data_IF_758257262887
#
_entry.id   IF_758257262887
#
_cell.length_a   1.000
_cell.length_b   1.000
_cell.length_c   1.000
_cell.angle_alpha   90.00
_cell.angle_beta   90.00
_cell.angle_gamma   90.00
#
_symmetry.space_group_name_H-M   'P 1'
#
loop_
_entity.id
_entity.type
_entity.pdbx_description
1 polymer ?
#
# COMPACT_ATOMS: atom_id res chain seq x y z
N UNK A 1 -16.50 -11.39 -12.60
CA UNK A 1 -14.87 -10.71 -12.08
C UNK A 1 -14.46 -9.91 -13.29
N UNK A 2 -14.05 -8.79 -12.50
CA UNK A 2 -13.68 -7.51 -13.42
C UNK A 2 -12.14 -7.88 -13.27
N UNK A 3 -11.32 -8.15 -14.65
CA UNK A 3 -9.67 -8.36 -14.90
C UNK A 3 -9.48 -7.21 -16.17
N UNK A 4 -8.42 -6.76 -16.05
CA UNK A 4 -8.00 -5.60 -16.89
C UNK A 4 -6.23 -5.55 -16.78
N UNK A 5 -5.69 -5.98 -17.80
CA UNK A 5 -3.93 -6.04 -17.86
C UNK A 5 -3.33 -7.16 -17.30
N UNK A 6 -4.27 -8.57 -17.02
CA UNK A 6 -3.71 -9.46 -16.06
C UNK A 6 -4.08 -8.94 -14.42
N UNK A 7 -5.07 -8.06 -14.07
CA UNK A 7 -4.80 -7.64 -12.77
C UNK A 7 -6.23 -7.79 -12.82
N UNK A 8 -7.04 -8.47 -11.43
CA UNK A 8 -8.22 -8.19 -10.81
C UNK A 8 -8.04 -6.68 -10.29
N UNK A 9 -9.64 -6.16 -10.45
CA UNK A 9 -9.45 -4.98 -9.53
C UNK A 9 -11.44 -4.70 -9.32
N UNK A 10 -11.68 -3.73 -8.70
CA UNK A 10 -12.96 -3.36 -8.32
C UNK A 10 -13.17 -2.29 -8.24
N UNK A 11 -14.44 -1.45 -8.42
CA UNK A 11 -15.07 -0.27 -9.00
C UNK A 11 -16.02 -0.05 -7.55
N UNK A 12 -15.79 1.16 -7.21
CA UNK A 12 -17.15 1.62 -6.15
C UNK A 12 -17.61 3.10 -6.33
N UNK A 13 -18.89 3.25 -6.47
CA UNK A 13 -18.81 5.17 -6.54
C UNK A 13 -19.53 5.05 -7.50
N UNK A 14 -19.41 6.56 -7.90
CA UNK A 14 -20.12 7.08 -9.48
C UNK A 14 -18.82 6.92 -10.54
N UNK A 15 -19.26 6.29 -12.01
CA UNK A 15 -18.15 6.15 -13.17
C UNK A 15 -18.21 7.41 -13.46
N UNK A 16 -19.20 8.92 -13.06
CA UNK A 16 -18.60 10.20 -13.20
C UNK A 16 -17.86 10.93 -12.65
N UNK A 17 -17.35 10.19 -11.26
CA UNK A 17 -16.26 10.77 -10.37
C UNK A 17 -15.10 10.59 -10.75
N UNK A 18 -14.31 11.46 -9.67
CA UNK A 18 -12.72 11.61 -10.20
C UNK A 18 -12.13 9.94 -9.71
N UNK A 19 -11.26 9.69 -10.31
CA UNK A 19 -11.00 8.45 -10.36
C UNK A 19 -10.34 8.03 -9.07
N UNK A 20 -10.16 6.99 -8.13
CA UNK A 20 -8.99 7.08 -7.60
C UNK A 20 -8.56 5.83 -7.62
N UNK A 21 -7.22 6.17 -7.07
CA UNK A 21 -6.61 4.40 -7.64
C UNK A 21 -6.10 4.16 -6.08
N UNK A 22 -6.84 2.90 -5.18
CA UNK A 22 -6.35 2.50 -3.73
C UNK A 22 -5.22 1.38 -4.10
N UNK A 23 -3.70 1.53 -3.48
CA UNK A 23 -2.41 0.27 -4.26
C UNK A 23 -2.02 0.18 -2.49
N UNK A 24 -2.60 -0.67 -2.35
CA UNK A 24 -2.26 -1.73 -0.85
C UNK A 24 -0.70 -2.16 -0.67
N UNK A 25 -0.56 -2.39 0.30
CA UNK A 25 1.14 -2.70 0.74
C UNK A 25 1.68 -4.36 0.22
N UNK A 26 2.51 -5.14 0.86
CA UNK A 26 3.11 -5.94 0.87
C UNK A 26 1.73 -6.98 0.37
N UNK A 27 1.18 -7.11 1.13
CA UNK A 27 -0.23 -8.61 0.67
C UNK A 27 -0.78 -8.34 -0.77
N UNK A 28 -0.53 -7.01 -1.12
CA UNK A 28 -1.10 -6.87 -2.40
C UNK A 28 -2.92 -7.15 -2.83
N UNK A 29 -3.55 -6.86 -1.60
CA UNK A 29 -4.96 -7.75 -1.85
C UNK A 29 -6.19 -5.73 -1.86
N UNK A 30 -6.53 -5.88 -2.96
CA UNK A 30 -7.65 -4.80 -2.79
C UNK A 30 -8.98 -4.57 -1.78
N UNK A 31 -9.20 -6.50 -1.27
CA UNK A 31 -9.92 -6.24 0.25
C UNK A 31 -8.81 -5.49 1.23
N UNK A 32 -8.06 -4.91 1.51
CA UNK A 32 -7.29 -4.11 2.43
C UNK A 32 -8.02 -3.18 3.07
N UNK A 33 -8.60 -2.35 1.59
CA UNK A 33 -9.12 -1.21 1.39
C UNK A 33 -10.65 -1.12 2.23
N UNK A 34 -11.29 -1.98 2.66
CA UNK A 34 -12.76 -2.80 2.94
C UNK A 34 -13.05 -1.51 4.01
N UNK A 35 -12.43 -1.02 4.92
CA UNK A 35 -13.00 0.34 6.13
C UNK A 35 -12.63 1.18 5.24
N UNK A 36 -12.33 1.14 4.24
CA UNK A 36 -12.22 2.97 4.06
C UNK A 36 -13.06 3.14 2.20
N UNK A 37 -13.14 2.08 2.13
CA UNK A 37 -13.85 2.03 0.51
C UNK A 37 -15.54 2.92 0.51
N UNK A 38 -16.16 2.78 1.49
CA UNK A 38 -17.63 3.10 1.76
C UNK A 38 -17.53 4.60 1.57
N UNK A 39 -16.50 5.39 2.69
CA UNK A 39 -16.64 6.51 2.57
C UNK A 39 -15.95 7.58 1.42
N UNK A 40 -14.42 6.42 0.79
CA UNK A 40 -14.34 7.59 -0.10
C UNK A 40 -14.86 7.21 -1.63
N UNK A 41 -15.83 5.99 -1.66
CA UNK A 41 -16.82 5.67 -3.16
C UNK A 41 -18.25 7.16 -2.88
N UNK A 42 -18.45 7.29 -1.95
CA UNK A 42 -19.30 9.44 -1.84
C UNK A 42 -18.95 10.00 -2.73
N UNK A 43 -17.60 10.21 -3.23
CA UNK A 43 -16.78 10.72 -2.89
C UNK A 43 -15.84 10.99 -4.70
N UNK A 44 -15.41 9.96 -5.05
CA UNK A 44 -14.64 9.08 -5.97
C UNK A 44 -15.27 7.71 -7.22
N UNK A 45 -14.75 7.64 -7.91
CA UNK A 45 -14.63 6.21 -8.57
C UNK A 45 -13.38 5.55 -8.25
N UNK A 46 -13.90 5.09 -6.82
CA UNK A 46 -12.47 4.30 -6.45
C UNK A 46 -12.17 3.03 -6.79
N UNK A 47 -11.07 2.75 -7.18
CA UNK A 47 -10.56 1.41 -7.71
C UNK A 47 -9.99 0.73 -7.08
N UNK A 48 -9.85 -0.28 -6.85
CA UNK A 48 -9.11 -1.00 -5.97
C UNK A 48 -8.63 -2.49 -6.62
N UNK A 49 -7.44 -2.79 -6.52
CA UNK A 49 -6.80 -4.04 -7.19
C UNK A 49 -5.69 -4.97 -6.47
N UNK A 50 -5.88 -6.14 -7.19
CA UNK A 50 -5.28 -6.96 -6.20
C UNK A 50 -3.84 -6.74 -7.25
N UNK A 51 -2.79 -6.90 -6.53
CA UNK A 51 -1.27 -6.99 -7.38
C UNK A 51 -1.05 -7.94 -8.02
N UNK A 52 -0.46 -7.93 -9.47
CA UNK A 52 0.80 -9.11 -9.68
C UNK A 52 1.15 -10.04 -8.99
N UNK A 53 1.00 -11.17 -9.06
CA UNK A 53 1.27 -12.16 -8.15
C UNK A 53 0.49 -13.07 -6.59
N UNK A 54 -0.68 -11.70 -6.39
CA UNK A 54 -1.38 -11.79 -5.36
C UNK A 54 -2.91 -11.88 -5.31
N UNK A 55 -3.72 -12.58 -4.77
CA UNK A 55 -4.66 -12.87 -4.49
C UNK A 55 -5.92 -13.13 -6.15
N UNK A 56 -6.60 -12.28 -6.63
CA UNK A 56 -7.38 -13.11 -8.07
C UNK A 56 -6.24 -12.77 -8.90
N UNK A 57 -5.32 -11.56 -9.25
CA UNK A 57 -4.69 -11.34 -9.89
C UNK A 57 -4.26 -11.97 -10.63
N UNK A 58 -3.48 -12.41 -12.22
CA UNK A 58 -2.30 -13.11 -12.42
C UNK A 58 -0.81 -13.75 -11.52
N UNK A 59 -1.32 -14.94 -11.43
CA UNK A 59 -0.13 -15.55 -10.31
C UNK A 59 1.35 -15.42 -10.93
N UNK A 60 1.68 -15.27 -12.33
CA UNK A 60 3.22 -15.28 -12.84
C UNK A 60 4.03 -13.58 -12.15
N UNK A 61 4.96 -14.21 -11.47
CA UNK A 61 5.69 -13.30 -11.14
C UNK A 61 6.97 -13.76 -12.35
N UNK A 62 7.94 -12.73 -12.97
CA UNK A 62 9.60 -12.57 -13.02
C UNK A 62 9.87 -13.18 -12.33
N UNK A 63 11.11 -13.85 -12.12
CA UNK A 63 12.32 -14.24 -11.27
C UNK A 63 12.68 -12.81 -10.61
N UNK A 64 12.72 -12.09 -10.97
CA UNK A 64 13.06 -10.77 -10.42
C UNK A 64 12.26 -9.67 -10.39
N UNK A 65 10.98 -8.91 -9.68
CA UNK A 65 9.97 -7.97 -9.88
C UNK A 65 10.24 -6.58 -9.41
N UNK A 66 10.59 -5.93 -9.52
CA UNK A 66 10.57 -4.76 -9.09
C UNK A 66 9.58 -3.66 -8.75
N UNK A 67 9.43 -2.72 -7.93
CA UNK A 67 8.64 -1.44 -7.94
C UNK A 67 8.14 -0.96 -9.08
N UNK A 68 9.34 -0.52 -10.05
CA UNK A 68 8.82 -0.06 -11.40
C UNK A 68 8.16 -0.35 -12.16
N UNK A 69 8.33 -2.10 -11.83
CA UNK A 69 7.13 -3.38 -12.73
C UNK A 69 5.75 -3.04 -12.32
N UNK A 70 5.33 -3.45 -10.92
CA UNK A 70 4.34 -3.12 -10.08
C UNK A 70 3.83 -1.87 -10.72
N UNK A 71 4.78 -0.61 -10.45
CA UNK A 71 3.99 0.65 -11.21
C UNK A 71 3.48 0.59 -12.76
N UNK A 72 4.29 -0.16 -13.52
CA UNK A 72 3.68 -0.51 -15.48
C UNK A 72 2.71 -1.08 -15.09
N UNK A 73 2.64 -2.08 -14.20
CA UNK A 73 1.21 -2.69 -14.18
C UNK A 73 -0.25 -1.90 -13.93
N UNK A 74 0.08 -0.54 -12.73
CA UNK A 74 -0.75 -0.08 -12.55
C UNK A 74 -1.26 1.30 -13.80
N UNK A 75 -0.34 1.36 -14.71
CA UNK A 75 -0.14 2.13 -15.97
C UNK A 75 -1.30 1.53 -16.75
N UNK A 76 -1.00 0.44 -16.96
CA UNK A 76 -1.30 -0.79 -17.91
C UNK A 76 -3.09 -1.02 -17.76
N UNK A 77 -2.94 -1.26 -16.11
CA UNK A 77 -4.51 -0.81 -15.96
C UNK A 77 -5.48 0.33 -16.24
N UNK A 78 -4.95 1.51 -16.02
CA UNK A 78 -5.38 2.72 -16.38
C UNK A 78 -5.99 2.61 -17.53
N UNK A 79 -5.11 2.46 -18.46
CA UNK A 79 -4.61 2.39 -19.91
C UNK A 79 -5.93 1.59 -20.67
N UNK A 80 -6.58 0.58 -19.87
CA UNK A 80 -7.20 -0.51 -19.76
C UNK A 80 -8.79 0.26 -19.68
N UNK A 81 -8.83 0.65 -18.80
CA UNK A 81 -10.10 1.36 -17.97
C UNK A 81 -10.34 2.78 -18.75
N UNK A 82 -10.02 2.97 -19.52
CA UNK A 82 -9.68 4.52 -19.92
C UNK A 82 -9.54 5.47 -19.15
N UNK A 83 -8.25 5.46 -18.13
CA UNK A 83 -8.33 6.75 -17.37
C UNK A 83 -7.05 7.26 -17.90
N UNK A 84 -7.52 8.85 -17.99
CA UNK A 84 -6.03 9.09 -18.35
C UNK A 84 -5.43 9.93 -16.98
N UNK A 85 -6.02 10.64 -16.01
CA UNK A 85 -5.01 10.50 -14.61
C UNK A 85 -6.14 10.42 -13.37
N UNK A 86 -5.68 10.19 -12.39
CA UNK A 86 -5.88 9.50 -10.99
C UNK A 86 -5.41 10.27 -9.94
N UNK A 87 -6.37 10.23 -8.75
CA UNK A 87 -5.89 10.80 -7.61
C UNK A 87 -5.16 8.89 -7.41
N UNK A 88 -4.11 8.90 -6.31
CA UNK A 88 -3.54 7.75 -5.80
C UNK A 88 -3.62 7.68 -4.27
N UNK A 89 -3.81 6.25 -3.41
CA UNK A 89 -3.39 6.10 -2.35
C UNK A 89 -2.79 5.37 -2.00
N UNK A 90 -1.16 5.18 -1.96
CA UNK A 90 -0.82 3.56 -1.98
C UNK A 90 -0.07 4.02 -0.13
N UNK A 91 -0.33 2.52 0.44
CA UNK A 91 -0.06 2.42 1.42
C UNK A 91 1.30 1.28 1.61
N UNK A 92 2.82 1.73 2.56
CA UNK A 92 3.84 0.99 2.18
C UNK A 92 3.94 1.11 0.60
N UNK A 93 4.46 -0.60 0.58
CA UNK A 93 4.39 -0.74 -0.75
C UNK A 93 3.64 -0.23 -1.78
N UNK A 94 2.67 -0.36 -1.58
CA UNK A 94 1.51 1.06 -2.25
C UNK A 94 2.19 2.38 -2.70
N UNK A 95 2.66 2.66 -1.48
CA UNK A 95 2.91 4.03 -1.48
C UNK A 95 3.97 3.95 -2.43
N UNK A 96 4.93 3.18 -2.10
CA UNK A 96 6.14 3.26 -3.56
C UNK A 96 6.07 2.95 -4.91
N UNK A 97 4.74 2.05 -4.74
CA UNK A 97 4.32 2.00 -6.69
C UNK A 97 3.47 3.38 -7.12
N UNK A 98 2.76 3.90 -5.89
CA UNK A 98 2.22 5.48 -6.39
C UNK A 98 3.00 6.34 -6.80
N UNK A 99 4.60 6.95 -5.88
CA UNK A 99 5.75 7.68 -6.61
C UNK A 99 5.84 7.34 -7.86
N UNK A 100 6.63 5.51 -7.94
CA UNK A 100 6.68 5.65 -9.43
C UNK A 100 5.84 5.60 -10.09
N UNK A 101 5.36 6.04 -10.03
CA UNK A 101 3.71 5.65 -11.14
C UNK A 101 3.61 7.35 -11.40
N UNK A 102 3.62 8.30 -10.34
CA UNK A 102 4.15 9.42 -10.50
C UNK A 102 4.59 10.11 -11.22
N UNK A 103 6.15 9.37 -10.78
CA UNK A 103 7.03 9.88 -11.85
C UNK A 103 7.32 9.50 -13.24
N UNK A 104 6.94 8.68 -13.61
CA UNK A 104 7.20 7.79 -15.08
C UNK A 104 6.18 8.06 -16.01
N UNK A 105 4.88 8.68 -15.33
CA UNK A 105 4.06 8.94 -16.00
C UNK A 105 3.37 10.58 -15.76
N UNK A 106 3.25 10.89 -15.04
CA UNK A 106 2.95 12.85 -14.62
C UNK A 106 1.64 12.39 -14.85
N UNK A 107 0.69 10.74 -14.49
CA UNK A 107 -0.62 11.15 -14.89
C UNK A 107 -1.57 11.08 -13.40
N UNK A 108 -0.62 11.75 -12.25
CA UNK A 108 -1.36 11.36 -10.77
C UNK A 108 -1.70 12.62 -10.76
N UNK A 109 -2.97 12.84 -10.07
CA UNK A 109 -3.57 14.45 -9.80
C UNK A 109 -2.87 14.99 -8.49
N UNK A 110 -3.08 13.86 -7.42
CA UNK A 110 -2.45 13.76 -5.79
C UNK A 110 -2.34 12.61 -5.53
N UNK A 111 -1.31 12.42 -4.50
CA UNK A 111 -0.58 10.91 -3.99
C UNK A 111 -0.84 11.40 -2.79
N UNK A 112 -1.07 10.16 -1.98
CA UNK A 112 -1.23 10.09 -0.29
C UNK A 112 -0.29 8.76 -0.36
N UNK A 113 0.85 8.94 0.54
CA UNK A 113 1.02 8.35 0.67
C UNK A 113 1.72 7.84 2.61
N UNK A 114 1.05 6.88 2.51
CA UNK A 114 0.90 5.91 4.25
C UNK A 114 2.03 5.18 4.85
N UNK A 115 2.87 5.54 5.72
CA UNK A 115 3.59 5.09 6.18
C UNK A 115 4.85 4.50 5.06
N UNK A 116 4.65 5.18 4.27
CA UNK A 116 6.16 5.33 3.05
C UNK A 116 7.50 5.32 3.42
N UNK A 117 8.66 5.43 2.45
CA UNK A 117 9.63 5.78 2.47
C UNK A 117 10.26 5.85 1.22
N UNK A 118 11.64 6.52 1.30
CA UNK A 118 12.31 6.76 -0.30
C UNK A 118 13.70 5.91 -0.09
N UNK A 119 13.97 5.12 1.23
CA UNK A 119 15.03 4.31 1.76
C UNK A 119 14.55 3.86 2.69
N UNK A 120 14.87 2.25 2.83
CA UNK A 120 14.95 1.49 3.97
C UNK A 120 15.34 2.11 5.05
N UNK A 121 15.02 2.37 6.07
CA UNK A 121 15.77 2.07 7.43
C UNK A 121 16.13 1.03 8.15
N UNK A 122 17.20 0.96 8.82
CA UNK A 122 17.64 -0.10 9.62
C UNK A 122 17.08 -1.10 10.01
N UNK A 123 16.07 -0.44 11.11
CA UNK A 123 15.00 -1.05 11.96
C UNK A 123 14.00 -1.88 10.38
N UNK A 124 13.74 -1.03 10.06
CA UNK A 124 12.65 -1.78 8.83
C UNK A 124 13.37 -3.15 8.07
N UNK A 125 14.74 -2.75 7.70
CA UNK A 125 15.26 -3.96 7.34
C UNK A 125 15.49 -5.22 8.08
N UNK A 126 15.49 -4.90 8.97
CA UNK A 126 15.57 -5.79 10.13
C UNK A 126 14.29 -6.57 10.51
N UNK A 127 13.43 -5.98 10.18
CA UNK A 127 11.75 -6.43 10.37
C UNK A 127 11.71 -7.17 9.28
N UNK A 128 11.98 -6.93 8.07
CA UNK A 128 11.93 -7.96 6.97
C UNK A 128 12.85 -9.31 7.39
N UNK A 129 14.05 -8.59 7.83
CA UNK A 129 14.98 -10.33 7.82
C UNK A 129 14.33 -11.28 8.81
N UNK A 130 13.57 -10.73 10.16
CA UNK A 130 12.83 -11.38 10.69
C UNK A 130 11.79 -12.05 9.88
N UNK A 131 11.07 -11.69 9.02
CA UNK A 131 9.81 -12.00 8.37
C UNK A 131 10.29 -12.86 7.58
N UNK A 132 11.50 -12.78 6.82
CA UNK A 132 11.80 -13.54 5.99
C UNK A 132 12.09 -15.17 6.38
N UNK A 133 13.05 -14.78 7.70
CA UNK A 133 13.31 -16.13 8.59
C UNK A 133 12.34 -16.38 8.95
N UNK A 134 10.89 -16.34 9.04
CA UNK A 134 9.85 -16.61 10.10
C UNK A 134 9.31 -17.20 8.75
N UNK A 135 9.25 -16.91 7.45
CA UNK A 135 8.79 -17.67 6.11
C UNK A 135 9.55 -18.64 5.41
N UNK A 136 11.17 -18.87 6.00
CA UNK A 136 11.51 -19.64 5.27
C UNK A 136 11.56 -20.91 6.36
N UNK A 137 12.37 -20.61 7.73
CA UNK A 137 12.02 -21.76 8.77
C UNK A 137 10.68 -21.95 9.25
N UNK A 138 9.81 -21.27 9.49
CA UNK A 138 8.60 -22.26 9.93
C UNK A 138 7.34 -21.52 9.19
N UNK A 139 7.46 -21.53 7.76
CA UNK A 139 6.17 -21.64 6.99
C UNK A 139 5.17 -20.35 6.71
N UNK A 140 4.78 -19.93 5.91
CA UNK A 140 3.57 -19.73 5.63
C UNK A 140 2.31 -18.97 6.35
N UNK A 141 2.07 -20.15 8.19
CA UNK A 141 1.22 -19.83 8.98
C UNK A 141 1.99 -18.97 9.92
N UNK A 142 3.04 -18.96 10.01
CA UNK A 142 4.05 -18.80 11.36
C UNK A 142 4.13 -17.23 10.52
N UNK A 143 4.53 -17.33 9.27
CA UNK A 143 4.95 -15.77 8.79
C UNK A 143 3.22 -14.74 9.10
N UNK A 144 2.44 -15.30 8.57
CA UNK A 144 1.00 -15.01 8.51
C UNK A 144 0.47 -14.85 10.11
N UNK A 145 0.96 -15.54 10.77
CA UNK A 145 0.15 -15.25 12.57
C UNK A 145 1.18 -14.04 13.08
N UNK A 146 2.73 -14.01 12.68
CA UNK A 146 3.12 -12.76 12.98
C UNK A 146 3.27 -11.14 12.31
N UNK A 147 2.62 -11.19 11.14
CA UNK A 147 2.44 -9.91 10.41
C UNK A 147 1.71 -9.26 11.24
N UNK A 148 0.51 -9.01 12.33
CA UNK A 148 0.20 -8.39 13.35
C UNK A 148 0.97 -7.53 13.88
N UNK A 149 1.67 -8.02 14.33
CA UNK A 149 2.69 -7.70 15.58
C UNK A 149 3.23 -6.45 14.42
N UNK A 150 4.13 -6.60 13.50
CA UNK A 150 4.06 -5.28 12.09
C UNK A 150 3.11 -4.45 12.10
N UNK A 151 1.93 -4.28 11.96
CA UNK A 151 1.25 -3.47 11.23
C UNK A 151 -0.42 -3.01 12.63
N UNK A 152 -0.23 -3.52 13.47
CA UNK A 152 -0.99 -2.98 14.57
C UNK A 152 -0.44 -2.30 15.73
N UNK A 153 -1.10 -1.91 16.59
CA UNK A 153 -0.57 -1.77 18.16
C UNK A 153 -1.27 -2.85 18.70
N UNK A 154 -0.05 -2.51 20.18
CA UNK A 154 -0.81 -4.07 20.85
C UNK A 154 -2.20 -4.16 21.53
N UNK A 155 -2.30 -2.98 21.71
CA UNK A 155 -4.03 -2.94 22.51
C UNK A 155 -5.00 -3.32 21.89
N UNK A 156 -4.65 -2.60 20.02
CA UNK A 156 -5.52 -3.30 19.16
C UNK A 156 -5.30 -4.78 19.08
N UNK A 157 -4.47 -5.37 18.48
CA UNK A 157 -4.38 -6.63 18.48
C UNK A 157 -5.35 -7.71 19.70
N UNK A 158 -4.88 -7.19 21.22
CA UNK A 158 -4.74 -7.69 21.72
C UNK A 158 -6.70 -7.85 22.36
N UNK A 159 -6.96 -6.28 21.71
CA UNK A 159 -8.79 -6.03 22.13
C UNK A 159 -9.20 -6.99 20.67
N UNK A 160 -8.76 -7.31 19.51
CA UNK A 160 -9.00 -8.27 18.27
C UNK A 160 -8.38 -9.59 17.76
N UNK A 161 -7.88 -9.78 19.18
CA UNK A 161 -7.44 -11.66 18.50
C UNK A 161 -8.37 -12.57 18.06
N UNK A 162 -9.82 -12.60 18.63
CA UNK A 162 -10.45 -13.09 18.24
C UNK A 162 -10.60 -12.88 16.59
N UNK A 163 -11.12 -11.69 15.83
CA UNK A 163 -10.91 -12.07 14.87
C UNK A 163 -10.08 -12.03 13.84
N UNK A 164 -8.51 -11.50 14.06
CA UNK A 164 -7.57 -12.12 13.61
C UNK A 164 -7.25 -13.38 13.63
N UNK A 165 -7.45 -13.87 14.66
CA UNK A 165 -7.22 -16.15 14.47
C UNK A 165 -8.70 -15.81 13.52
N UNK A 166 -9.59 -15.74 13.29
CA UNK A 166 -10.85 -16.07 12.22
C UNK A 166 -10.29 -15.56 10.98
N UNK A 167 -9.43 -14.66 10.74
CA UNK A 167 -9.21 -14.42 9.19
C UNK A 167 -8.02 -14.63 8.87
N UNK A 168 -7.28 -15.72 9.64
CA UNK A 168 -6.15 -16.46 9.69
C UNK A 168 -6.14 -17.38 8.70
N UNK A 169 -7.06 -17.98 8.81
CA UNK A 169 -7.98 -19.22 7.52
C UNK A 169 -7.85 -18.59 6.20
N UNK A 170 -8.81 -17.25 5.98
CA UNK A 170 -8.89 -16.70 4.82
C UNK A 170 -7.51 -16.37 4.27
N UNK A 171 -6.84 -15.71 5.17
CA UNK A 171 -5.14 -15.47 4.75
C UNK A 171 -3.96 -16.09 4.37
N UNK A 172 -4.56 -17.42 5.03
CA UNK A 172 -3.79 -18.86 4.51
C UNK A 172 -3.87 -18.83 2.95
N UNK A 173 -5.68 -19.59 2.82
CA UNK A 173 -6.35 -20.06 1.63
C UNK A 173 -5.62 -18.88 0.35
N UNK A 174 -5.35 -17.69 0.42
CA UNK A 174 -5.57 -16.86 -0.03
C UNK A 174 -3.92 -16.08 -0.55
N UNK A 175 -2.78 -16.53 0.46
CA UNK A 175 -1.50 -16.59 0.51
C UNK A 175 -0.91 -16.85 -1.04
N UNK A 176 -0.26 -16.06 -1.43
CA UNK A 176 0.60 -16.31 -3.03
C UNK A 176 1.61 -16.99 -3.41
N UNK A 177 2.04 -18.18 -1.75
CA UNK A 177 3.38 -18.85 -1.96
C UNK A 177 4.36 -17.80 -1.21
N UNK A 178 5.25 -19.06 -1.10
CA UNK A 178 6.81 -18.23 -0.41
C UNK A 178 8.00 -17.51 -0.89
N UNK A 179 8.16 -18.13 -2.61
CA UNK A 179 8.79 -17.45 -3.57
C UNK A 179 8.00 -16.11 -3.81
N UNK A 180 6.94 -16.49 -3.96
CA UNK A 180 6.23 -14.90 -4.64
C UNK A 180 6.36 -14.05 -3.14
N UNK A 181 6.36 -13.73 -1.84
CA UNK A 181 5.97 -13.43 -1.00
C UNK A 181 7.82 -12.71 -0.65
N UNK A 182 8.39 -13.53 -1.25
CA UNK A 182 10.19 -13.52 -0.94
C UNK A 182 10.45 -12.24 -2.11
N UNK A 183 10.10 -12.72 -3.40
CA UNK A 183 10.18 -11.67 -4.37
C UNK A 183 9.71 -10.14 -4.20
N UNK A 184 8.59 -10.32 -3.63
CA UNK A 184 7.83 -9.11 -3.25
C UNK A 184 8.58 -8.41 -1.78
N UNK A 185 9.34 -9.28 -1.16
CA UNK A 185 10.03 -8.01 -0.43
C UNK A 185 10.83 -8.09 -0.88
N UNK A 186 11.70 -8.95 -1.13
CA UNK A 186 13.12 -8.26 -2.43
C UNK A 186 12.78 -7.17 -3.12
N UNK A 187 12.29 -6.93 -3.65
CA UNK A 187 11.30 -5.20 -4.68
C UNK A 187 11.29 -4.42 -3.55
N UNK A 188 10.58 -4.46 -2.21
CA UNK A 188 10.97 -3.75 -1.23
C UNK A 188 11.85 -3.28 -0.65
N UNK A 189 12.88 -4.31 -0.48
CA UNK A 189 14.42 -3.86 0.10
C UNK A 189 15.17 -3.05 -0.75
N UNK A 190 14.65 -3.57 -2.06
CA UNK A 190 15.93 -3.26 -3.27
C UNK A 190 15.92 -1.46 -3.54
N UNK A 191 14.11 -0.77 -3.37
CA UNK A 191 13.21 0.18 -3.90
C UNK A 191 14.05 1.32 -3.50
N UNK A 192 14.84 2.67 -3.90
CA UNK A 192 14.74 3.82 -4.19
C UNK A 192 14.01 4.58 -5.59
N UNK A 193 13.41 5.71 -4.80
CA UNK A 193 12.90 6.08 -6.64
C UNK A 193 13.87 7.43 -6.84
N UNK A 194 13.55 7.35 -8.14
CA UNK A 194 14.84 8.80 -8.54
C UNK A 194 14.75 9.79 -7.50
N UNK A 195 15.49 10.51 -6.95
CA UNK A 195 16.01 11.68 -6.39
C UNK A 195 15.10 13.13 -6.81
N UNK A 196 15.90 12.76 -8.36
CA UNK A 196 15.12 14.13 -8.98
C UNK A 196 13.55 14.00 -9.39
N UNK A 197 13.23 12.59 -10.23
CA UNK A 197 11.82 12.64 -10.22
C UNK A 197 10.69 12.93 -8.10
N UNK A 198 11.73 11.74 -7.43
CA UNK A 198 10.45 12.44 -5.98
C UNK A 198 10.33 14.12 -5.76
N UNK A 199 12.08 14.33 -6.23
CA UNK A 199 12.15 16.16 -5.66
C UNK A 199 10.82 16.61 -6.89
N UNK A 200 10.34 16.13 -8.09
CA UNK A 200 9.87 17.06 -9.15
C UNK A 200 8.25 16.92 -8.53
N UNK A 201 7.86 16.15 -7.80
CA UNK A 201 6.47 15.56 -7.36
C UNK A 201 5.63 16.91 -6.72
N UNK A 202 4.58 17.57 -7.23
CA UNK A 202 3.68 18.78 -6.80
C UNK A 202 2.66 18.70 -5.64
N UNK A 203 2.33 17.19 -5.47
CA UNK A 203 0.52 16.82 -4.81
C UNK A 203 1.15 16.23 -3.86
N UNK A 204 1.85 15.60 -3.20
CA UNK A 204 2.28 14.53 -1.99
C UNK A 204 1.67 15.01 -0.56
N UNK A 205 0.76 13.92 -0.16
CA UNK A 205 0.77 14.31 1.28
C UNK A 205 1.00 13.02 2.04
N UNK A 206 1.99 12.86 2.76
CA UNK A 206 2.07 11.67 3.41
C UNK A 206 1.64 11.58 4.50
N UNK A 207 1.14 10.60 4.81
CA UNK A 207 0.83 10.27 6.29
C UNK A 207 1.73 9.48 7.22
N UNK A 208 2.23 9.61 8.24
CA UNK A 208 3.39 9.71 9.04
C UNK A 208 2.39 8.88 10.35
N UNK A 209 2.26 7.80 11.38
CA UNK A 209 2.12 7.26 12.60
C UNK A 209 3.36 7.20 13.20
N UNK A 210 3.05 7.62 14.54
CA UNK A 210 4.28 7.74 15.56
C UNK A 210 4.63 6.74 15.98
N UNK A 211 3.46 5.52 15.74
CA UNK A 211 3.60 4.81 16.98
C UNK A 211 3.54 3.30 15.63
N UNK A 212 4.44 3.93 14.57
CA UNK A 212 4.52 2.68 13.28
C UNK A 212 5.80 1.75 13.72
N UNK A 213 5.53 0.44 14.29
CA UNK A 213 6.63 -0.43 14.62
C UNK A 213 7.52 -0.97 13.05
N UNK A 214 6.98 -1.16 12.30
CA UNK A 214 7.61 -1.39 10.55
C UNK A 214 8.36 -0.53 9.96
N UNK A 215 7.71 0.94 9.80
CA UNK A 215 8.22 1.58 9.00
C UNK A 215 8.48 3.31 10.22
N UNK A 216 9.98 3.36 10.98
CA UNK A 216 10.09 4.53 11.75
C UNK A 216 9.16 5.68 11.29
N UNK A 217 8.46 6.76 12.14
CA UNK A 217 8.12 7.71 11.93
C UNK A 217 8.90 8.78 11.06
N UNK A 218 10.53 8.83 11.56
CA UNK A 218 10.97 9.40 11.20
C UNK A 218 11.48 9.30 9.47
N UNK A 219 11.29 7.65 9.12
CA UNK A 219 11.69 7.75 7.64
C UNK A 219 10.34 7.78 6.86
N UNK A 220 9.32 7.98 7.36
CA UNK A 220 8.03 8.29 6.32
C UNK A 220 8.28 9.83 6.92
N UNK A 221 8.35 10.99 7.18
CA UNK A 221 9.23 12.56 7.36
C UNK A 221 9.77 12.19 6.05
N UNK A 222 11.26 11.38 6.02
CA UNK A 222 12.16 11.65 5.16
C UNK A 222 11.93 11.70 4.13
N UNK A 223 10.82 10.54 4.27
CA UNK A 223 9.88 10.55 2.63
C UNK A 223 9.30 12.29 1.78
N UNK A 224 9.24 12.96 2.84
CA UNK A 224 8.51 14.91 2.03
C UNK A 224 9.33 15.36 2.13
N UNK A 225 10.73 14.82 3.09
CA UNK A 225 11.53 16.02 3.18
C UNK A 225 12.15 16.81 1.49
N UNK A 226 12.51 15.93 0.71
CA UNK A 226 12.77 16.26 -0.84
C UNK A 226 11.71 17.01 -1.49
N UNK A 227 10.37 17.01 -1.10
CA UNK A 227 9.42 17.35 -2.07
C UNK A 227 9.29 18.70 -1.33
N UNK A 228 9.41 19.83 -2.10
CA UNK A 228 9.18 21.14 -1.80
C UNK A 228 7.47 21.55 -1.35
N UNK A 229 6.56 20.96 -2.12
CA UNK A 229 4.99 21.35 -1.48
C UNK A 229 4.23 19.98 -0.93
N UNK A 230 5.42 18.91 -0.31
CA UNK A 230 4.50 18.09 0.21
C UNK A 230 4.10 17.98 1.72
N UNK A 231 2.71 17.61 1.73
CA UNK A 231 1.98 18.03 2.95
C UNK A 231 2.40 16.71 3.84
N UNK A 232 2.45 16.67 5.53
CA UNK A 232 2.52 16.11 6.08
C UNK A 232 1.57 15.94 7.29
N UNK A 233 0.74 15.00 7.36
CA UNK A 233 -0.46 14.64 8.22
C UNK A 233 0.23 13.59 9.62
N UNK A 234 -0.08 13.26 10.82
CA UNK A 234 0.71 12.77 11.44
C UNK A 234 -0.43 11.90 12.45
N UNK A 235 -0.50 10.86 12.67
CA UNK A 235 -1.39 9.88 13.49
C UNK A 235 -0.43 9.87 14.57
N UNK A 236 -1.01 9.98 15.86
CA UNK A 236 -0.36 9.57 16.97
C UNK A 236 -0.54 8.30 17.73
N UNK A 237 -1.53 7.41 16.78
CA UNK A 237 -1.75 6.01 17.16
C UNK A 237 -2.26 5.18 16.06
N UNK A 238 -2.07 4.22 15.57
CA UNK A 238 -2.86 3.51 14.49
C UNK A 238 -1.66 2.54 13.95
N UNK A 239 -0.47 2.54 14.46
CA UNK A 239 0.63 1.46 14.16
C UNK A 239 0.77 1.93 12.48
N UNK A 240 1.54 0.47 11.84
CA UNK A 240 1.68 0.36 10.24
C UNK A 240 0.49 0.99 9.72
N UNK A 241 -0.83 0.65 9.98
CA UNK A 241 -2.11 0.73 9.04
C UNK A 241 -3.45 1.40 9.84
N UNK A 242 -2.83 2.56 9.80
CA UNK A 242 -3.86 3.86 10.38
C UNK A 242 -4.52 3.88 9.88
N UNK A 243 -4.98 3.20 8.65
CA UNK A 243 -6.41 3.58 7.91
C UNK A 243 -7.07 2.58 8.09
N UNK A 244 -6.59 1.41 8.79
CA UNK A 244 -7.70 0.03 9.09
C UNK A 244 -7.63 0.24 10.87
N UNK A 245 -6.88 1.09 11.21
CA UNK A 245 -7.24 1.26 12.74
C UNK A 245 -7.78 2.42 13.17
N UNK A 246 -8.14 3.31 12.42
CA UNK A 246 -8.50 4.42 12.80
C UNK A 246 -9.28 4.82 11.21
N UNK A 247 -9.94 4.61 10.93
CA UNK A 247 -10.92 4.53 9.30
C UNK A 247 -11.68 5.59 9.58
N UNK A 248 -11.83 6.29 10.56
CA UNK A 248 -12.82 7.41 10.46
C UNK A 248 -11.89 8.57 10.47
N UNK A 249 -10.97 8.48 11.17
CA UNK A 249 -9.97 10.21 10.95
C UNK A 249 -9.47 10.07 10.00
N UNK A 250 -9.02 9.10 9.61
CA UNK A 250 -8.15 8.82 7.83
C UNK A 250 -8.88 9.20 6.50
N UNK A 251 -10.28 8.36 6.57
CA UNK A 251 -11.07 8.52 5.67
C UNK A 251 -11.31 10.29 5.72
N UNK A 252 -11.93 11.22 6.49
CA UNK A 252 -11.79 12.46 6.77
C UNK A 252 -10.72 13.06 6.14
N UNK A 253 -9.06 12.91 6.58
CA UNK A 253 -8.64 13.53 6.10
C UNK A 253 -8.40 13.68 4.70
N UNK A 254 -8.27 12.48 4.39
CA UNK A 254 -7.59 11.99 2.85
C UNK A 254 -8.82 12.72 1.84
N UNK A 255 -9.85 12.50 2.08
CA UNK A 255 -11.28 13.25 1.32
C UNK A 255 -10.83 14.51 1.29
N UNK A 256 -10.75 15.16 2.37
CA UNK A 256 -10.26 16.59 2.65
C UNK A 256 -9.14 17.21 1.60
N UNK A 257 -8.20 16.24 1.93
CA UNK A 257 -6.91 16.65 0.80
C UNK A 257 -6.96 16.77 -0.50
N UNK A 258 -7.67 15.50 -1.18
CA UNK A 258 -7.71 15.01 -2.67
C UNK A 258 -9.15 16.03 -3.29
N UNK A 259 -9.84 16.42 -2.10
CA UNK A 259 -11.15 17.49 -2.47
C UNK A 259 -10.56 18.96 -3.19
N UNK A 260 -9.48 19.12 -2.57
CA UNK A 260 -8.96 20.37 -2.76
C UNK A 260 -8.54 20.97 -4.14
#
# INVERSE_FOLDING_TARGET
MAEAAGLYYETYGSADAPPLILSSGLGGSAGYWAPNIPALAEHFRVIAYDHRGTGRSNRALPEAITVEDMASDVTLLWDALGIERAHVIGHALGGAIGIETAIRTGRVDRLVVINGWRSLSPHTRRCFTARLALLHGAGERAFLEAQPLFLYPPDWIATRDGELTADLAHHLAAFPGVETTARRIAAVQAYAPDPAGLAALDNLLVIATRDDFLVPFATALDLAAPVGHAKIATFDWGGHACNVTDPDAFNRLVIEYLRR
#
